data_IF_073710292546
#
_entry.id   IF_073710292546
#
_cell.length_a   1.000
_cell.length_b   1.000
_cell.length_c   1.000
_cell.angle_alpha   90.00
_cell.angle_beta   90.00
_cell.angle_gamma   90.00
#
_symmetry.space_group_name_H-M   'P 1'
#
loop_
_entity.id
_entity.type
_entity.pdbx_description
1 polymer ?
#
# COMPACT_ATOMS: atom_id res chain seq x y z
N UNK A 1 -15.10 9.08 7.99
CA UNK A 1 -15.55 8.49 6.46
C UNK A 1 -15.93 7.55 7.05
N UNK A 2 -17.15 6.87 6.09
CA UNK A 2 -17.50 5.42 6.05
C UNK A 2 -16.87 4.29 5.75
N UNK A 3 -16.43 2.72 6.35
CA UNK A 3 -16.11 1.78 5.61
C UNK A 3 -17.19 1.04 4.80
N UNK A 4 -16.52 0.13 4.42
CA UNK A 4 -17.45 -1.19 3.71
C UNK A 4 -18.53 -1.70 4.41
N UNK A 5 -17.61 -1.72 5.73
CA UNK A 5 -17.80 -3.06 6.62
C UNK A 5 -18.03 -2.52 8.15
N UNK A 6 -18.63 -1.16 8.22
CA UNK A 6 -19.49 -0.16 9.24
C UNK A 6 -18.28 -0.33 10.51
N UNK A 7 -18.00 -0.08 11.76
CA UNK A 7 -17.62 0.34 13.13
C UNK A 7 -16.31 -0.66 12.53
N UNK A 8 -15.41 -0.79 12.01
CA UNK A 8 -14.35 -2.08 12.30
C UNK A 8 -13.82 -1.56 13.16
N UNK A 9 -13.34 -2.87 14.47
CA UNK A 9 -12.62 -3.13 15.59
C UNK A 9 -11.11 -2.51 15.34
N UNK A 10 -10.49 -2.87 14.27
CA UNK A 10 -9.37 -2.15 13.48
C UNK A 10 -9.38 -1.09 12.47
N UNK A 11 -8.77 -0.06 12.69
CA UNK A 11 -8.92 1.15 11.81
C UNK A 11 -7.53 1.42 11.02
N UNK A 12 -7.39 1.41 10.08
CA UNK A 12 -5.92 1.82 9.94
C UNK A 12 -6.16 3.77 9.97
N UNK A 13 -5.41 4.31 10.94
CA UNK A 13 -5.30 6.15 11.07
C UNK A 13 -4.68 6.63 10.02
N UNK A 14 -5.42 8.07 9.83
CA UNK A 14 -4.93 8.98 9.20
C UNK A 14 -5.16 8.38 7.46
N UNK A 15 -3.89 8.68 6.58
CA UNK A 15 -3.47 8.78 5.01
C UNK A 15 -3.36 7.52 4.98
N UNK A 16 -4.02 7.07 3.52
CA UNK A 16 -2.75 5.94 2.54
C UNK A 16 -2.33 6.50 1.34
N UNK A 17 -0.96 6.12 1.16
CA UNK A 17 -0.35 6.66 -0.15
C UNK A 17 -1.02 5.51 -1.27
N UNK A 18 -1.64 5.13 -2.05
CA UNK A 18 -1.89 3.86 -2.77
C UNK A 18 -0.84 4.09 -3.93
N UNK A 19 -0.44 2.48 -4.39
CA UNK A 19 0.30 2.21 -6.02
C UNK A 19 -0.77 0.92 -6.53
N UNK A 20 -0.98 1.31 -8.15
CA UNK A 20 -1.34 0.35 -8.33
C UNK A 20 -0.14 0.10 -9.39
N UNK A 21 0.99 0.00 -9.32
CA UNK A 21 2.31 -0.27 -10.29
C UNK A 21 3.37 -0.96 -9.28
N UNK A 22 4.56 -0.78 -9.68
CA UNK A 22 5.71 -0.82 -9.31
C UNK A 22 6.14 0.45 -8.14
N UNK A 23 5.40 1.25 -7.78
CA UNK A 23 6.31 2.39 -6.38
C UNK A 23 7.23 2.91 -7.29
N UNK A 24 7.32 2.63 -8.70
CA UNK A 24 8.99 3.17 -9.04
C UNK A 24 8.92 4.98 -9.05
N UNK A 25 9.88 5.83 -9.29
CA UNK A 25 10.47 7.09 -9.00
C UNK A 25 9.91 7.68 -10.53
N UNK A 26 8.17 8.50 -9.96
CA UNK A 26 7.83 9.12 -11.22
C UNK A 26 6.51 8.66 -11.57
N UNK A 27 6.44 7.21 -11.16
CA UNK A 27 4.95 6.73 -11.00
C UNK A 27 4.03 7.14 -10.55
N UNK A 28 2.63 7.21 -10.89
CA UNK A 28 1.00 7.87 -10.37
C UNK A 28 0.85 6.92 -9.18
N UNK A 29 0.68 7.88 -8.88
CA UNK A 29 -0.14 7.13 -6.87
C UNK A 29 -0.90 8.28 -6.64
N UNK A 30 -1.96 7.52 -5.84
CA UNK A 30 -3.12 8.20 -5.12
C UNK A 30 -3.59 8.60 -3.43
N UNK A 31 -3.29 9.62 -2.86
CA UNK A 31 -3.16 9.71 -1.65
C UNK A 31 -4.58 10.24 -1.13
N UNK A 32 -5.33 8.93 -0.51
CA UNK A 32 -6.14 8.46 0.24
C UNK A 32 -6.40 9.34 1.35
N UNK A 33 -7.75 10.05 1.49
CA UNK A 33 -7.85 11.29 2.86
C UNK A 33 -7.91 9.86 4.23
N UNK A 34 -8.20 8.57 3.73
CA UNK A 34 -8.75 7.84 4.85
C UNK A 34 -8.26 6.11 4.51
N UNK A 35 -7.63 5.63 4.87
CA UNK A 35 -7.06 4.28 4.53
C UNK A 35 -8.23 3.19 4.56
N UNK A 36 -9.15 3.27 5.51
CA UNK A 36 -10.18 2.18 5.31
C UNK A 36 -11.12 2.86 4.56
N UNK A 37 -11.34 3.62 3.54
CA UNK A 37 -12.00 4.50 2.61
C UNK A 37 -12.26 3.55 1.18
N UNK A 38 -13.80 3.26 1.00
CA UNK A 38 -14.11 2.51 -0.16
C UNK A 38 -13.54 2.78 -1.49
N UNK A 39 -12.46 3.36 -1.76
CA UNK A 39 -12.06 4.48 -2.60
C UNK A 39 -10.47 4.19 -3.15
N UNK A 40 -9.74 3.27 -2.21
CA UNK A 40 -8.15 3.09 -2.76
C UNK A 40 -8.05 1.69 -2.34
N UNK A 41 -7.28 1.09 -1.87
CA UNK A 41 -6.58 -0.13 -1.70
C UNK A 41 -7.78 -1.36 -1.48
N UNK A 42 -9.09 -0.83 -0.73
CA UNK A 42 -10.17 -1.73 -0.27
C UNK A 42 -11.13 -1.83 -1.49
N UNK A 43 -10.68 -1.50 -2.52
CA UNK A 43 -11.81 -1.26 -4.15
C UNK A 43 -10.49 -2.63 -4.68
N UNK A 44 -9.45 -3.21 -4.34
CA UNK A 44 -8.74 -3.87 -4.90
C UNK A 44 -8.68 -5.36 -4.00
N UNK A 45 -9.38 -6.24 -3.96
CA UNK A 45 -9.03 -7.98 -3.09
C UNK A 45 -7.70 -8.54 -3.49
N UNK A 46 -6.41 -7.92 -3.95
CA UNK A 46 -5.30 -8.83 -4.10
C UNK A 46 -4.65 -8.73 -2.83
N UNK A 47 -4.31 -9.56 -2.39
CA UNK A 47 -3.39 -9.81 -1.07
C UNK A 47 -1.85 -11.05 -1.51
N UNK A 48 -2.00 -10.36 -2.96
CA UNK A 48 -0.74 -11.22 -2.69
C UNK A 48 0.94 -10.89 -2.21
N UNK A 49 1.63 -11.47 -2.05
CA UNK A 49 2.41 -11.16 -1.11
C UNK A 49 3.83 -10.70 -1.47
N UNK A 50 3.53 -10.51 -3.24
CA UNK A 50 4.75 -9.78 -3.47
C UNK A 50 4.80 -8.42 -3.87
N UNK A 51 3.57 -7.75 -4.23
CA UNK A 51 3.03 -6.31 -4.32
C UNK A 51 3.37 -6.01 -2.45
N UNK A 52 2.97 -6.60 -1.73
CA UNK A 52 3.50 -6.34 0.40
C UNK A 52 5.25 -5.72 -0.06
N UNK A 53 6.26 -6.42 -0.43
CA UNK A 53 7.77 -6.57 -0.73
C UNK A 53 8.03 -5.28 -1.87
N UNK A 54 7.43 -4.91 -2.41
CA UNK A 54 7.78 -4.19 -3.58
C UNK A 54 7.51 -2.68 -2.90
N UNK A 55 8.33 -1.85 -3.06
CA UNK A 55 8.51 -0.68 -2.45
C UNK A 55 9.98 0.66 -3.74
N UNK A 56 9.27 1.24 -4.22
CA UNK A 56 10.09 1.77 -4.79
C UNK A 56 11.36 1.39 -5.93
N UNK A 57 10.17 0.45 -6.64
CA UNK A 57 10.87 -0.53 -7.74
C UNK A 57 11.72 -1.27 -7.16
N UNK A 58 12.04 -1.63 -5.20
CA UNK A 58 12.96 -2.60 -5.04
C UNK A 58 12.16 -3.48 -4.58
N UNK A 59 13.05 -4.53 -4.14
CA UNK A 59 12.03 -5.85 -3.48
C UNK A 59 13.11 -5.68 -2.50
N UNK A 60 12.64 -5.39 -0.98
CA UNK A 60 12.82 -5.47 0.40
C UNK A 60 13.22 -6.62 0.75
N UNK A 61 12.65 -7.44 0.40
CA UNK A 61 13.63 -8.88 0.81
C UNK A 61 14.46 -9.24 0.43
N UNK A 62 14.53 -8.90 -0.81
CA UNK A 62 16.18 -9.20 -1.79
C UNK A 62 17.60 -8.19 -1.30
N UNK A 63 16.52 -7.01 -1.13
CA UNK A 63 17.62 -5.92 -0.51
C UNK A 63 18.33 -5.93 0.90
N UNK A 64 17.46 -6.84 1.68
CA UNK A 64 17.63 -7.12 3.19
C UNK A 64 18.51 -7.89 3.11
N UNK A 65 18.39 -9.38 1.97
CA UNK A 65 19.61 -10.27 1.92
C UNK A 65 20.57 -10.78 1.45
N UNK A 66 20.89 -8.75 0.48
CA UNK A 66 21.80 -8.38 0.06
C UNK A 66 22.54 -7.55 1.23
N UNK A 67 22.11 -6.95 2.21
CA UNK A 67 22.93 -6.24 3.35
C UNK A 67 22.73 -4.51 3.28
N UNK A 68 21.28 -4.25 2.83
CA UNK A 68 20.77 -3.33 2.77
C UNK A 68 21.87 -2.38 1.65
N UNK A 69 22.61 -2.64 0.66
CA UNK A 69 23.21 -1.42 -0.40
C UNK A 69 21.95 -0.25 -0.15
N UNK A 70 22.89 0.56 -0.34
CA UNK A 70 22.50 1.73 -0.77
C UNK A 70 22.70 2.49 -2.07
#
# INVERSE_FOLDING_TARGET
MPTRYGKQKYFHSSFEVWYNNTMAVGEPYTVCQGADGDFCSNTVNNTNMWDHLQYFNVNIKSWGKQGCPR
#
